data_IF_789213179089
#
_entry.id   IF_789213179089
#
_cell.length_a   1.000
_cell.length_b   1.000
_cell.length_c   1.000
_cell.angle_alpha   90.00
_cell.angle_beta   90.00
_cell.angle_gamma   90.00
#
_symmetry.space_group_name_H-M   'P 1'
#
loop_
_entity.id
_entity.type
_entity.pdbx_description
1 polymer ?
#
# COMPACT_ATOMS: atom_id res chain seq x y z
N UNK A 1 1.15 -3.78 -15.00
CA UNK A 1 0.54 -5.59 -14.86
C UNK A 1 1.68 -6.78 -15.71
N UNK A 2 1.58 -7.24 -14.84
CA UNK A 2 2.29 -8.96 -15.45
C UNK A 2 1.23 -10.04 -16.22
N UNK A 3 0.68 -9.60 -17.29
CA UNK A 3 -0.23 -10.39 -17.60
C UNK A 3 0.07 -11.56 -18.44
N UNK A 4 0.19 -12.87 -18.04
CA UNK A 4 0.83 -14.07 -17.96
C UNK A 4 0.67 -14.81 -19.14
N UNK A 5 -1.24 -14.67 -18.78
CA UNK A 5 -2.19 -15.23 -19.98
C UNK A 5 -1.47 -15.13 -21.48
N UNK A 6 -1.75 -13.30 -21.43
CA UNK A 6 -0.95 -13.17 -23.52
C UNK A 6 0.53 -13.15 -22.85
N UNK A 7 1.45 -13.12 -22.11
CA UNK A 7 2.62 -13.38 -22.04
C UNK A 7 2.67 -14.57 -22.36
N UNK A 8 2.61 -15.70 -22.00
CA UNK A 8 2.67 -16.86 -22.43
C UNK A 8 2.77 -17.63 -23.71
N UNK A 9 1.93 -16.70 -24.11
CA UNK A 9 1.56 -16.59 -25.58
C UNK A 9 2.54 -16.44 -26.18
N UNK A 10 3.52 -14.65 -26.38
CA UNK A 10 3.99 -14.62 -26.80
C UNK A 10 5.47 -14.64 -26.59
N UNK A 11 5.80 -15.58 -25.02
CA UNK A 11 7.53 -15.64 -25.03
C UNK A 11 7.34 -16.77 -24.74
N UNK A 12 8.53 -17.89 -24.65
CA UNK A 12 8.37 -19.28 -24.10
C UNK A 12 8.21 -19.40 -22.66
N UNK A 13 7.05 -20.49 -22.24
CA UNK A 13 6.83 -20.27 -20.84
C UNK A 13 7.40 -20.77 -20.24
N UNK A 14 8.53 -21.25 -20.64
CA UNK A 14 9.73 -21.42 -19.79
C UNK A 14 10.61 -20.02 -19.18
N UNK A 15 10.45 -18.91 -19.58
CA UNK A 15 10.55 -17.66 -19.53
C UNK A 15 9.54 -16.99 -18.77
N UNK A 16 8.73 -16.98 -18.55
CA UNK A 16 7.62 -16.29 -18.01
C UNK A 16 8.21 -15.95 -16.64
N UNK A 17 8.58 -16.66 -16.02
CA UNK A 17 9.23 -16.35 -14.43
C UNK A 17 9.82 -15.52 -14.25
N UNK A 18 11.18 -15.06 -15.19
CA UNK A 18 12.22 -14.12 -15.72
C UNK A 18 11.53 -13.16 -15.61
N UNK A 19 10.88 -13.39 -16.99
CA UNK A 19 9.98 -11.90 -17.16
C UNK A 19 9.42 -11.39 -15.48
N UNK A 20 8.70 -12.28 -14.81
CA UNK A 20 7.96 -11.99 -13.96
C UNK A 20 8.46 -11.09 -12.78
N UNK A 21 9.75 -11.92 -12.95
CA UNK A 21 10.81 -10.99 -11.48
C UNK A 21 11.26 -9.86 -11.88
N UNK A 22 11.90 -9.73 -13.22
CA UNK A 22 12.32 -8.44 -13.48
C UNK A 22 11.65 -7.39 -13.70
N UNK A 23 10.23 -7.68 -14.47
CA UNK A 23 9.11 -6.60 -13.78
C UNK A 23 9.29 -5.79 -12.66
N UNK A 24 8.41 -6.85 -12.22
CA UNK A 24 8.25 -6.60 -10.40
C UNK A 24 9.60 -5.92 -9.71
N UNK A 25 10.75 -6.12 -9.89
CA UNK A 25 11.95 -5.77 -9.42
C UNK A 25 12.07 -4.07 -9.86
N UNK A 26 12.05 -4.23 -11.28
CA UNK A 26 12.01 -2.69 -11.76
C UNK A 26 11.26 -1.99 -11.37
N UNK A 27 9.60 -2.55 -10.93
CA UNK A 27 8.54 -1.46 -10.81
C UNK A 27 8.74 -1.07 -8.69
N UNK A 28 9.12 -2.11 -8.20
CA UNK A 28 9.64 -1.60 -6.92
C UNK A 28 10.78 -0.90 -7.02
N UNK A 29 11.91 -0.58 -7.55
CA UNK A 29 13.08 0.12 -7.29
C UNK A 29 12.26 1.25 -7.93
N UNK A 30 11.34 1.87 -8.67
CA UNK A 30 10.75 3.07 -9.33
C UNK A 30 9.89 3.39 -8.69
N UNK A 31 9.08 2.56 -7.65
CA UNK A 31 8.07 2.86 -6.36
C UNK A 31 6.78 3.03 -7.75
N UNK A 32 7.04 2.44 -8.58
CA UNK A 32 5.49 2.46 -9.26
C UNK A 32 4.84 0.52 -8.86
N UNK A 33 3.37 0.56 -8.88
CA UNK A 33 2.58 -0.36 -8.15
C UNK A 33 2.69 -1.52 -9.60
N UNK A 34 2.77 -2.39 -9.00
CA UNK A 34 2.72 -3.79 -9.86
C UNK A 34 2.01 -4.97 -9.78
N UNK A 35 1.13 -5.38 -10.24
CA UNK A 35 0.27 -6.28 -10.50
C UNK A 35 0.16 -7.70 -11.27
N UNK A 36 0.68 -8.62 -10.54
CA UNK A 36 0.53 -10.01 -11.00
C UNK A 36 -0.94 -10.48 -11.41
N UNK A 37 -0.66 -11.53 -12.85
CA UNK A 37 -1.98 -11.63 -13.08
C UNK A 37 -2.31 -12.62 -13.56
N UNK A 38 -3.32 -13.18 -13.91
CA UNK A 38 -3.74 -14.31 -14.90
C UNK A 38 -3.80 -15.63 -13.85
N UNK A 39 -4.31 -16.62 -13.93
CA UNK A 39 -4.25 -18.09 -13.36
C UNK A 39 -3.56 -18.14 -12.37
N UNK A 40 -3.88 -17.20 -11.53
CA UNK A 40 -3.13 -17.53 -9.81
C UNK A 40 -3.94 -18.66 -9.29
N UNK A 41 -5.36 -18.66 -9.49
CA UNK A 41 -6.21 -20.01 -8.63
C UNK A 41 -7.19 -20.54 -9.75
N UNK A 42 -6.83 -20.84 -11.07
CA UNK A 42 -7.48 -21.37 -11.82
C UNK A 42 -8.14 -22.65 -11.44
N UNK A 43 -7.64 -23.24 -11.30
CA UNK A 43 -9.01 -24.75 -10.59
C UNK A 43 -9.72 -23.97 -9.81
N UNK A 44 -10.09 -22.97 -9.37
CA UNK A 44 -11.05 -22.53 -8.38
C UNK A 44 -12.40 -22.06 -8.91
N UNK A 45 -12.06 -22.34 -10.22
CA UNK A 45 -13.64 -21.97 -11.32
C UNK A 45 -14.38 -23.12 -11.06
N UNK A 46 -13.58 -24.20 -10.91
CA UNK A 46 -14.02 -25.44 -11.05
C UNK A 46 -14.42 -26.47 -9.98
N UNK A 47 -13.43 -25.94 -8.91
CA UNK A 47 -12.95 -26.73 -7.60
C UNK A 47 -13.37 -25.24 -6.72
N UNK A 48 -13.40 -26.06 -5.31
CA UNK A 48 -13.41 -25.16 -3.96
C UNK A 48 -11.88 -25.03 -3.58
N UNK A 49 -11.02 -25.57 -4.25
CA UNK A 49 -9.87 -26.05 -3.54
C UNK A 49 -8.53 -25.51 -4.66
N UNK A 50 -7.83 -24.49 -4.62
CA UNK A 50 -6.42 -24.42 -5.26
C UNK A 50 -5.80 -25.76 -5.44
N UNK A 51 -4.99 -25.77 -6.46
CA UNK A 51 -3.54 -26.57 -6.22
C UNK A 51 -2.50 -26.64 -5.81
N UNK A 52 -1.62 -27.32 -5.27
CA UNK A 52 -0.66 -26.39 -4.01
C UNK A 52 0.81 -25.97 -5.41
N UNK A 53 0.35 -25.80 -6.22
CA UNK A 53 1.20 -25.24 -7.42
C UNK A 53 0.57 -23.60 -7.20
N UNK A 54 -0.35 -23.43 -8.02
CA UNK A 54 -1.57 -22.35 -7.75
C UNK A 54 -1.21 -21.63 -5.93
N UNK A 55 -1.38 -22.51 -5.26
CA UNK A 55 -1.07 -21.63 -3.86
C UNK A 55 0.22 -21.45 -3.46
N UNK A 56 1.36 -21.84 -4.30
CA UNK A 56 2.55 -21.57 -4.18
C UNK A 56 3.07 -20.56 -4.89
N UNK A 57 2.27 -20.21 -6.55
CA UNK A 57 2.63 -19.23 -7.21
C UNK A 57 1.83 -17.51 -7.21
N UNK A 58 1.06 -17.98 -5.90
CA UNK A 58 0.10 -16.32 -5.42
C UNK A 58 0.90 -16.06 -4.17
N UNK A 59 1.80 -17.02 -3.26
CA UNK A 59 2.48 -16.98 -2.34
C UNK A 59 4.19 -16.20 -2.92
N UNK A 60 4.71 -16.75 -4.13
CA UNK A 60 5.93 -16.32 -4.54
C UNK A 60 5.67 -15.06 -5.31
N UNK A 61 4.72 -14.47 -5.94
CA UNK A 61 4.48 -13.32 -6.42
C UNK A 61 4.23 -12.01 -5.43
N UNK A 62 3.63 -12.81 -4.03
CA UNK A 62 3.78 -11.66 -2.93
C UNK A 62 5.10 -11.47 -2.67
N UNK A 63 6.07 -12.80 -2.35
CA UNK A 63 7.67 -12.38 -2.30
C UNK A 63 8.23 -11.89 -2.94
N UNK A 64 8.29 -11.61 -4.37
CA UNK A 64 8.74 -11.54 -5.21
C UNK A 64 8.71 -9.82 -5.33
N UNK A 65 7.35 -9.43 -4.68
CA UNK A 65 7.43 -8.18 -4.02
C UNK A 65 6.09 -7.73 -4.91
N UNK A 66 5.29 -8.15 -5.49
CA UNK A 66 4.01 -7.59 -6.13
C UNK A 66 3.17 -6.67 -5.15
N UNK A 67 2.62 -5.44 -5.86
CA UNK A 67 1.86 -4.66 -4.67
C UNK A 67 0.37 -5.27 -5.28
N UNK A 68 -0.12 -6.16 -6.06
CA UNK A 68 -1.38 -6.63 -5.84
C UNK A 68 -1.56 -8.25 -6.49
N UNK A 69 -2.18 -8.90 -6.04
CA UNK A 69 -2.64 -10.45 -6.86
C UNK A 69 -3.82 -10.29 -7.64
N UNK A 70 -4.12 -10.29 -8.88
CA UNK A 70 -5.53 -10.51 -9.63
C UNK A 70 -6.47 -11.65 -9.70
N UNK A 71 -7.23 -11.96 -9.73
CA UNK A 71 -8.15 -13.18 -9.67
C UNK A 71 -9.02 -12.83 -10.94
N UNK A 72 -8.84 -13.22 -12.11
CA UNK A 72 -9.84 -13.18 -13.45
C UNK A 72 -10.96 -13.96 -13.43
N UNK A 73 -10.70 -15.20 -14.44
CA UNK A 73 -11.90 -16.14 -14.55
C UNK A 73 -12.36 -16.75 -13.16
N UNK A 74 -11.81 -17.17 -12.54
CA UNK A 74 -12.31 -17.41 -10.55
C UNK A 74 -13.09 -16.17 -10.08
N UNK A 75 -12.78 -15.39 -10.59
CA UNK A 75 -14.08 -14.59 -9.70
C UNK A 75 -15.16 -13.81 -10.82
N UNK A 76 -14.80 -13.45 -12.17
CA UNK A 76 -15.89 -13.36 -12.95
C UNK A 76 -16.71 -14.14 -13.06
N UNK A 77 -16.30 -15.61 -13.58
CA UNK A 77 -17.25 -16.85 -14.24
C UNK A 77 -17.41 -17.85 -13.50
N UNK A 78 -15.94 -17.69 -11.97
CA UNK A 78 -15.73 -19.08 -11.63
C UNK A 78 -17.43 -19.55 -10.94
N UNK A 79 -17.39 -20.78 -10.26
CA UNK A 79 -17.98 -21.38 -9.41
C UNK A 79 -18.09 -21.14 -7.74
N UNK A 80 -16.76 -20.57 -7.64
CA UNK A 80 -16.28 -20.00 -6.00
C UNK A 80 -15.68 -18.88 -5.83
N UNK A 81 -16.19 -17.91 -6.63
CA UNK A 81 -15.70 -16.58 -6.36
C UNK A 81 -15.36 -15.66 -4.54
N UNK A 82 -16.01 -15.88 -3.98
CA UNK A 82 -15.95 -15.70 -2.41
C UNK A 82 -14.68 -16.47 -2.21
N UNK A 83 -14.67 -18.07 -2.04
CA UNK A 83 -13.44 -18.51 -1.69
C UNK A 83 -12.28 -18.28 -2.38
N UNK A 84 -12.31 -17.72 -3.65
CA UNK A 84 -10.96 -17.94 -4.15
C UNK A 84 -10.17 -16.51 -3.39
N UNK A 85 -10.89 -15.27 -3.32
CA UNK A 85 -10.81 -14.44 -2.84
C UNK A 85 -10.28 -13.90 -1.26
N UNK A 86 -10.97 -15.18 -0.76
CA UNK A 86 -10.45 -15.91 0.64
C UNK A 86 -9.64 -16.58 1.06
N UNK A 87 -9.36 -17.48 -0.19
CA UNK A 87 -8.41 -17.96 -0.42
C UNK A 87 -7.14 -17.39 -0.66
N UNK A 88 -6.99 -16.19 -1.55
CA UNK A 88 -5.78 -15.84 -2.29
C UNK A 88 -5.70 -14.79 -1.00
N UNK A 89 -6.49 -13.84 -0.33
CA UNK A 89 -6.10 -13.28 1.17
C UNK A 89 -5.69 -14.45 2.12
N UNK A 90 -5.59 -15.20 2.21
CA UNK A 90 -5.14 -16.27 3.38
C UNK A 90 -3.36 -16.68 3.00
N UNK A 91 -3.27 -16.46 1.92
CA UNK A 91 -2.12 -16.90 1.23
C UNK A 91 -0.97 -15.35 1.26
N UNK A 92 -1.65 -14.43 0.93
CA UNK A 92 -1.37 -13.17 0.90
C UNK A 92 -0.54 -12.93 2.49
N UNK A 93 -1.72 -13.24 2.91
CA UNK A 93 -1.14 -12.60 5.21
C UNK A 93 -0.27 -14.07 5.21
N UNK A 94 -0.21 -14.68 5.16
CA UNK A 94 1.27 -15.85 5.26
C UNK A 94 2.49 -15.06 4.51
N UNK A 95 2.79 -15.38 3.31
CA UNK A 95 3.50 -14.68 2.24
C UNK A 95 4.29 -13.81 3.18
N UNK A 96 3.57 -12.31 2.96
CA UNK A 96 3.98 -11.72 3.75
C UNK A 96 4.53 -11.10 5.63
N UNK A 97 3.78 -12.11 6.19
CA UNK A 97 4.64 -12.57 7.22
C UNK A 97 6.08 -12.75 7.65
N UNK A 98 6.07 -13.82 6.33
CA UNK A 98 7.71 -14.63 6.03
C UNK A 98 8.88 -13.29 5.84
N UNK A 99 8.41 -12.22 5.39
CA UNK A 99 9.36 -11.26 4.47
C UNK A 99 10.27 -10.81 5.52
N UNK A 100 11.75 -10.53 5.09
CA UNK A 100 12.65 -9.65 5.70
C UNK A 100 12.27 -7.81 5.55
N UNK A 101 11.52 -7.52 6.20
CA UNK A 101 11.48 -6.03 5.53
C UNK A 101 12.50 -5.48 5.79
N UNK A 102 13.53 -5.58 6.81
CA UNK A 102 14.95 -4.86 6.79
C UNK A 102 15.71 -5.19 5.43
N UNK A 103 15.63 -6.14 5.08
CA UNK A 103 16.83 -6.55 3.69
C UNK A 103 15.81 -5.91 2.73
N UNK A 104 14.25 -6.01 2.54
CA UNK A 104 13.83 -5.43 1.31
C UNK A 104 14.09 -3.67 1.70
N UNK A 105 14.12 -3.28 2.70
CA UNK A 105 14.14 -1.59 2.78
C UNK A 105 15.58 -1.23 2.18
N UNK A 106 16.39 -1.92 2.70
CA UNK A 106 18.34 -1.60 2.07
C UNK A 106 18.30 -2.11 0.95
N UNK A 107 17.95 -3.28 0.48
CA UNK A 107 18.14 -3.46 -1.52
C UNK A 107 17.30 -2.04 -2.38
N UNK A 108 16.14 -1.36 -1.74
CA UNK A 108 15.76 -0.74 -2.30
C UNK A 108 15.93 0.37 -1.66
N UNK A 109 16.60 1.33 -0.97
CA UNK A 109 17.81 1.69 -0.69
C UNK A 109 18.67 2.35 -1.04
N UNK A 110 19.16 1.07 -1.29
CA UNK A 110 20.63 0.82 -2.36
C UNK A 110 20.14 1.33 -3.81
N UNK A 111 18.85 1.25 -4.26
CA UNK A 111 18.74 1.76 -5.52
C UNK A 111 17.71 3.10 -5.98
N UNK A 112 17.74 3.87 -4.81
CA UNK A 112 17.44 4.99 -4.33
C UNK A 112 18.56 6.11 -4.91
N UNK A 113 17.84 7.52 -5.64
CA UNK A 113 18.29 7.99 -6.44
C UNK A 113 19.27 9.16 -5.48
N UNK A 114 20.42 9.37 -5.61
CA UNK A 114 21.32 10.48 -4.46
C UNK A 114 21.60 11.41 -5.45
N UNK A 115 21.15 12.89 -5.20
CA UNK A 115 20.01 12.95 -4.16
C UNK A 115 18.69 12.87 -3.82
N UNK A 116 17.64 12.43 -2.83
CA UNK A 116 16.46 12.22 -3.51
C UNK A 116 16.21 13.48 -3.11
N UNK A 117 14.85 13.53 -3.69
CA UNK A 117 13.62 14.62 -3.46
C UNK A 117 13.34 14.62 -1.81
N UNK A 118 13.11 15.55 -1.53
CA UNK A 118 12.71 16.16 -0.15
C UNK A 118 11.57 15.01 0.49
N UNK A 119 10.38 15.04 -0.38
CA UNK A 119 9.65 14.23 0.40
C UNK A 119 9.76 12.68 0.27
N UNK A 120 10.69 12.38 -1.27
CA UNK A 120 11.11 10.40 -1.06
C UNK A 120 12.31 10.43 0.17
N UNK A 121 13.18 11.57 0.51
CA UNK A 121 13.79 11.66 1.95
C UNK A 121 12.90 10.86 2.72
N UNK A 122 11.95 12.22 3.21
CA UNK A 122 10.90 11.87 4.37
C UNK A 122 10.38 10.39 4.65
N UNK A 123 9.81 10.09 3.14
CA UNK A 123 9.39 8.80 2.83
C UNK A 123 10.22 7.35 3.38
N UNK A 124 11.54 7.59 3.37
CA UNK A 124 12.28 6.60 3.88
C UNK A 124 12.79 6.77 4.89
N UNK A 125 13.11 8.05 5.37
CA UNK A 125 13.38 8.71 7.02
C UNK A 125 12.17 7.61 7.70
N UNK A 126 11.07 7.92 7.57
CA UNK A 126 9.34 7.78 8.05
C UNK A 126 9.74 6.08 7.99
N UNK A 127 9.91 5.35 7.88
CA UNK A 127 9.99 3.94 7.24
C UNK A 127 11.02 3.52 8.19
N UNK A 128 12.26 4.39 7.81
CA UNK A 128 13.26 3.72 9.00
C UNK A 128 12.82 4.39 10.75
N UNK A 129 12.12 5.40 10.45
CA UNK A 129 12.08 5.99 12.02
C UNK A 129 10.79 4.65 12.92
N UNK A 130 9.83 4.07 11.97
CA UNK A 130 9.04 2.98 12.10
C UNK A 130 9.73 1.68 12.55
N UNK A 131 10.62 1.77 11.67
CA UNK A 131 11.47 0.18 12.44
C UNK A 131 11.83 0.30 13.34
N UNK A 132 12.80 1.42 13.66
CA UNK A 132 13.84 1.95 14.76
C UNK A 132 12.91 1.80 15.74
N UNK A 133 12.12 2.93 15.81
CA UNK A 133 11.02 3.14 17.14
C UNK A 133 9.74 1.62 17.75
N UNK A 134 9.97 1.05 16.47
CA UNK A 134 8.75 -0.45 16.84
C UNK A 134 7.89 0.14 16.69
N UNK A 135 7.37 1.05 15.72
CA UNK A 135 5.86 1.87 15.43
C UNK A 135 4.70 1.19 15.35
N UNK A 136 3.82 0.87 15.76
CA UNK A 136 2.45 -0.28 15.27
C UNK A 136 2.04 0.45 14.20
N UNK A 137 2.09 1.73 13.65
CA UNK A 137 1.53 2.37 12.60
C UNK A 137 2.25 3.16 12.22
N UNK A 138 1.68 3.81 10.64
CA UNK A 138 2.65 4.91 9.95
C UNK A 138 1.13 5.17 9.67
N UNK A 139 1.32 6.56 9.72
CA UNK A 139 0.44 7.66 9.86
C UNK A 139 0.62 8.55 8.59
N UNK A 140 -0.21 8.60 7.42
CA UNK A 140 0.14 9.25 6.72
C UNK A 140 -0.94 10.85 5.81
N UNK A 141 -0.65 11.99 6.56
CA UNK A 141 -2.11 12.84 5.89
C UNK A 141 -1.54 12.90 4.71
N UNK A 142 -2.48 12.79 4.12
CA UNK A 142 -2.32 13.21 2.26
C UNK A 142 -3.34 14.37 1.27
N UNK A 143 -3.25 15.19 0.57
CA UNK A 143 -4.06 15.03 -0.09
C UNK A 143 -4.23 14.64 -1.56
N UNK A 144 -3.03 14.22 -2.33
CA UNK A 144 -3.00 13.52 -3.96
C UNK A 144 -2.40 12.18 -3.61
N UNK A 145 -2.31 11.99 -2.37
CA UNK A 145 -2.14 10.60 -2.22
C UNK A 145 -0.11 10.55 -2.31
N UNK A 146 0.74 11.08 -3.03
CA UNK A 146 1.76 10.61 -3.44
C UNK A 146 2.76 10.45 -2.27
N UNK A 147 2.70 10.84 -0.89
CA UNK A 147 3.21 11.18 -0.03
C UNK A 147 3.27 9.54 0.65
N UNK A 148 1.38 8.77 0.50
CA UNK A 148 1.60 7.80 0.84
C UNK A 148 2.37 6.57 -0.15
N UNK A 149 2.09 6.68 -0.97
CA UNK A 149 2.76 6.31 -2.39
C UNK A 149 4.32 5.98 -2.36
N UNK A 150 4.88 7.10 -1.64
CA UNK A 150 6.15 7.06 -1.91
C UNK A 150 6.77 6.26 -0.02
N UNK A 151 5.98 6.60 0.78
CA UNK A 151 6.03 5.35 2.01
C UNK A 151 6.49 4.14 1.64
N UNK A 152 4.76 3.71 1.30
CA UNK A 152 4.68 2.21 0.89
C UNK A 152 5.82 1.70 -0.51
N UNK A 153 6.35 2.37 -1.40
CA UNK A 153 7.76 1.88 -1.73
C UNK A 153 8.67 1.50 -0.97
N UNK A 154 9.01 2.12 0.03
CA UNK A 154 10.26 1.57 1.06
C UNK A 154 9.47 -0.07 2.05
N UNK A 155 7.98 -0.66 1.62
CA UNK A 155 7.72 -1.81 2.25
C UNK A 155 8.40 -1.52 3.30
N UNK A 156 7.57 -0.51 4.01
CA UNK A 156 7.65 -0.94 6.00
C UNK A 156 6.69 -2.25 6.66
N UNK A 157 7.26 -3.10 6.76
CA UNK A 157 6.39 -4.24 7.63
C UNK A 157 5.19 -3.63 8.51
N UNK A 158 5.51 -2.55 8.87
CA UNK A 158 3.83 -2.16 9.66
C UNK A 158 3.10 -1.78 8.75
N UNK A 159 1.31 -1.35 9.02
CA UNK A 159 0.39 -0.90 8.63
C UNK A 159 0.70 0.76 8.04
N UNK A 160 0.37 0.66 6.69
CA UNK A 160 0.30 2.38 6.87
C UNK A 160 -0.86 2.78 6.41
N UNK A 161 -1.30 3.79 7.55
CA UNK A 161 -2.88 4.64 7.58
C UNK A 161 -2.89 5.96 6.34
N UNK A 162 -3.25 6.27 5.28
CA UNK A 162 -3.24 6.99 4.47
C UNK A 162 -4.19 7.56 4.93
N UNK A 163 -4.43 8.98 5.81
CA UNK A 163 -5.31 9.75 5.70
C UNK A 163 -5.80 10.65 4.72
N UNK A 164 -6.64 10.68 3.65
CA UNK A 164 -6.94 11.28 2.15
C UNK A 164 -7.47 12.55 3.15
N UNK A 165 -6.86 14.02 2.89
CA UNK A 165 -7.44 15.30 3.92
C UNK A 165 -8.06 15.79 2.21
N UNK A 166 -9.78 16.18 1.95
CA UNK A 166 -10.18 17.00 1.12
C UNK A 166 -9.89 18.16 0.83
N UNK A 167 -9.07 19.07 -0.33
CA UNK A 167 -9.00 20.37 -0.25
C UNK A 167 -10.75 20.96 -0.76
N UNK A 168 -11.27 21.78 0.40
CA UNK A 168 -12.00 22.81 -0.13
C UNK A 168 -11.20 24.07 -0.82
N UNK A 169 -12.15 24.19 -1.76
CA UNK A 169 -11.68 25.42 -2.73
C UNK A 169 -12.93 25.86 -2.52
N UNK A 170 -13.30 27.31 -1.83
CA UNK A 170 -14.01 27.98 -1.98
C UNK A 170 -13.72 29.25 -3.02
N UNK A 171 -14.14 29.56 -4.58
CA UNK A 171 -14.40 30.59 -5.19
C UNK A 171 -15.67 31.64 -4.50
N UNK A 172 -15.44 32.70 -4.75
CA UNK A 172 -16.59 33.65 -3.86
C UNK A 172 -17.97 33.77 -3.84
N UNK A 173 -18.54 32.68 -4.71
CA UNK A 173 -19.95 32.22 -5.03
C UNK A 173 -19.68 30.75 -4.94
N UNK A 174 -18.62 30.31 -4.95
CA UNK A 174 -19.17 28.04 -5.36
C UNK A 174 -18.02 27.73 -4.71
N UNK A 175 -18.10 26.91 -3.89
CA UNK A 175 -17.27 25.93 -2.93
C UNK A 175 -16.94 24.72 -3.89
N UNK A 176 -15.86 23.65 -3.63
CA UNK A 176 -15.75 22.80 -4.68
C UNK A 176 -14.85 21.65 -3.61
N UNK A 177 -14.76 20.33 -3.22
CA UNK A 177 -14.38 19.58 -2.93
C UNK A 177 -13.68 18.76 -3.29
N UNK A 178 -12.40 18.19 -3.17
CA UNK A 178 -11.35 17.30 -3.99
C UNK A 178 -11.83 16.25 -4.12
N UNK A 179 -11.93 15.30 -4.93
CA UNK A 179 -12.15 13.83 -5.46
C UNK A 179 -12.00 12.72 -4.06
N UNK A 180 -12.50 11.57 -4.00
CA UNK A 180 -11.80 10.59 -3.21
C UNK A 180 -10.71 9.70 -3.98
N UNK A 181 -11.09 9.97 -5.55
CA UNK A 181 -9.61 9.08 -6.20
C UNK A 181 -8.25 8.80 -5.68
N UNK A 182 -7.86 9.97 -5.16
CA UNK A 182 -6.47 9.63 -4.25
C UNK A 182 -6.92 8.62 -2.94
N UNK A 183 -7.98 8.54 -2.32
CA UNK A 183 -8.05 7.08 -1.75
C UNK A 183 -8.15 5.95 -2.05
N UNK A 184 -8.98 5.84 -3.44
CA UNK A 184 -9.28 4.40 -4.67
C UNK A 184 -8.01 3.96 -5.00
N UNK A 185 -7.44 5.21 -5.37
CA UNK A 185 -6.14 4.65 -6.30
C UNK A 185 -4.86 4.51 -5.22
N UNK A 186 -4.84 4.60 -4.07
CA UNK A 186 -4.04 4.58 -3.37
C UNK A 186 -4.12 2.33 -2.88
N UNK A 187 -5.27 2.12 -3.11
CA UNK A 187 -5.21 0.87 -2.91
C UNK A 187 -4.71 -0.37 -3.69
N UNK A 188 -4.02 0.04 -5.01
CA UNK A 188 -3.39 -0.82 -5.73
C UNK A 188 -1.78 -0.64 -5.24
N UNK A 189 -0.99 0.38 -4.12
CA UNK A 189 -0.22 0.02 -3.91
C UNK A 189 -0.10 -0.57 -2.40
N UNK A 190 0.84 -1.43 -2.10
CA UNK A 190 0.82 -2.43 -0.64
C UNK A 190 0.82 -2.22 0.15
N UNK A 191 0.35 -2.47 1.34
CA UNK A 191 0.36 -1.89 3.01
C UNK A 191 -0.18 -0.74 2.98
N UNK A 192 -0.94 0.38 2.10
CA UNK A 192 -1.62 1.34 2.30
C UNK A 192 -3.01 1.27 2.88
N UNK A 193 -3.34 1.49 3.34
CA UNK A 193 -4.60 1.15 4.61
C UNK A 193 -5.47 2.52 3.93
N UNK A 194 -6.48 3.60 3.03
CA UNK A 194 -6.62 4.53 2.97
C UNK A 194 -8.06 4.74 3.31
N UNK A 195 -7.83 6.14 3.70
CA UNK A 195 -9.01 6.55 4.90
C UNK A 195 -9.34 7.73 4.39
N UNK A 196 -10.88 8.38 3.57
CA UNK A 196 -10.84 9.60 3.50
C UNK A 196 -11.72 10.56 5.16
N UNK A 197 -10.90 11.28 5.16
CA UNK A 197 -11.38 12.18 6.19
C UNK A 197 -12.48 13.30 5.75
N UNK A 198 -13.49 12.78 6.28
CA UNK A 198 -14.90 13.73 6.52
C UNK A 198 -15.01 15.41 6.64
N UNK A 199 -14.12 15.76 6.68
CA UNK A 199 -13.74 17.14 6.80
C UNK A 199 -14.09 17.92 8.16
N UNK A 200 -14.13 18.59 8.69
CA UNK A 200 -14.15 19.74 9.76
C UNK A 200 -14.36 21.55 8.87
N UNK A 201 -15.40 22.08 8.75
CA UNK A 201 -15.30 23.37 8.06
C UNK A 201 -14.84 24.16 8.93
N UNK A 202 -13.45 24.16 9.74
CA UNK A 202 -13.56 25.31 10.13
C UNK A 202 -11.83 25.69 9.86
N UNK A 203 -11.76 26.85 10.49
CA UNK A 203 -11.12 28.21 10.47
C UNK A 203 -9.20 28.41 9.52
N UNK A 204 -8.62 27.09 10.39
CA UNK A 204 -6.88 27.25 10.53
C UNK A 204 -6.81 26.11 9.87
N UNK A 205 -5.47 25.96 9.14
CA UNK A 205 -4.96 24.57 8.26
C UNK A 205 -4.02 24.19 9.56
N UNK A 206 -3.80 24.50 10.76
CA UNK A 206 -3.06 23.62 11.83
C UNK A 206 -4.19 22.91 12.67
N UNK A 207 -5.26 23.36 12.98
CA UNK A 207 -6.34 23.20 13.87
C UNK A 207 -6.66 21.65 12.97
N UNK A 208 -6.86 21.63 11.72
CA UNK A 208 -7.79 20.48 11.40
C UNK A 208 -6.53 19.51 10.93
N UNK A 209 -5.14 19.39 11.06
CA UNK A 209 -4.34 18.57 11.16
C UNK A 209 -4.38 17.85 12.22
N UNK A 210 -4.26 19.04 13.55
CA UNK A 210 -4.17 17.75 14.97
C UNK A 210 -5.66 17.18 15.12
N UNK A 211 -6.62 17.36 14.27
CA UNK A 211 -8.10 17.18 14.39
C UNK A 211 -8.29 15.71 13.52
N UNK A 212 -7.15 15.91 11.99
CA UNK A 212 -7.10 14.91 11.26
C UNK A 212 -6.57 13.34 11.50
N UNK A 213 -5.37 14.27 12.69
CA UNK A 213 -4.01 13.20 13.56
C UNK A 213 -5.11 12.51 14.55
N UNK A 214 -5.75 13.18 15.21
CA UNK A 214 -6.95 12.60 16.19
C UNK A 214 -7.87 11.87 15.99
N UNK A 215 -8.53 11.82 14.61
CA UNK A 215 -9.36 11.26 14.27
C UNK A 215 -8.83 9.71 13.08
N UNK A 216 -7.62 9.90 13.17
CA UNK A 216 -7.03 8.81 12.47
C UNK A 216 -6.42 7.74 13.31
N UNK A 217 -5.94 8.06 14.45
CA UNK A 217 -5.77 7.76 15.25
C UNK A 217 -6.50 6.89 16.20
N UNK A 218 -7.80 7.47 16.36
CA UNK A 218 -9.18 6.72 16.71
C UNK A 218 -9.40 5.55 15.79
N UNK A 219 -9.84 6.13 14.61
CA UNK A 219 -9.61 5.36 13.38
C UNK A 219 -9.19 3.90 13.84
N UNK A 220 -7.84 4.28 13.44
CA UNK A 220 -6.77 3.32 13.45
C UNK A 220 -6.97 2.10 15.10
N UNK A 221 -7.16 2.66 15.85
CA UNK A 221 -7.78 2.02 17.03
C UNK A 221 -8.99 1.15 17.00
N UNK A 222 -10.60 1.77 16.40
CA UNK A 222 -11.56 0.80 15.66
C UNK A 222 -11.06 -0.26 14.87
N UNK A 223 -10.12 -0.08 13.83
CA UNK A 223 -9.61 -1.50 13.04
C UNK A 223 -8.92 -2.46 13.81
N UNK A 224 -8.03 -2.13 14.99
CA UNK A 224 -7.44 -2.80 15.54
C UNK A 224 -5.98 -2.79 14.97
N UNK A 225 -5.47 -1.71 14.25
CA UNK A 225 -4.02 -1.58 14.01
C UNK A 225 -3.47 -0.90 15.05
N UNK A 226 -3.88 -0.25 15.73
CA UNK A 226 -2.75 0.34 16.95
C UNK A 226 -3.88 0.02 18.50
N UNK A 227 -2.95 -0.07 19.65
CA UNK A 227 -3.65 -0.35 21.05
C UNK A 227 -3.23 1.22 21.78
N UNK A 228 -3.57 1.23 22.84
CA UNK A 228 -3.07 2.65 23.59
C UNK A 228 -2.11 2.20 24.38
N UNK A 229 -1.15 3.60 24.21
CA UNK A 229 0.13 3.24 24.59
C UNK A 229 1.43 2.99 23.32
N UNK A 230 0.83 2.60 22.44
CA UNK A 230 2.03 1.99 21.18
C UNK A 230 2.44 3.68 20.25
N UNK A 231 3.71 3.21 19.73
CA UNK A 231 4.14 3.73 19.11
C UNK A 231 3.93 4.37 17.84
N UNK A 232 3.29 5.84 16.64
CA UNK A 232 2.71 5.81 15.72
C UNK A 232 3.64 6.71 15.70
N UNK A 233 4.23 6.53 14.00
CA UNK A 233 4.86 7.46 13.33
C UNK A 233 3.93 8.10 12.01
N UNK A 234 3.87 9.54 12.35
CA UNK A 234 3.23 10.65 11.58
C UNK A 234 3.99 11.20 10.77
N UNK A 235 3.46 11.30 9.24
CA UNK A 235 3.92 12.34 8.20
C UNK A 235 3.03 12.87 7.60
N UNK A 236 3.02 14.26 7.53
CA UNK A 236 2.31 15.48 7.43
C UNK A 236 2.86 16.31 7.01
N UNK A 237 2.44 17.48 6.29
CA UNK A 237 3.15 18.68 5.94
C UNK A 237 2.43 20.04 6.56
N UNK A 238 3.40 20.84 6.81
CA UNK A 238 3.09 22.26 7.75
C UNK A 238 3.65 23.49 6.71
N UNK A 239 2.38 24.18 5.92
CA UNK A 239 2.83 25.08 4.78
C UNK A 239 3.09 24.30 4.02
N UNK A 240 4.84 24.92 3.42
CA UNK A 240 5.73 24.41 2.55
C UNK A 240 6.79 23.36 3.34
N UNK A 241 6.98 22.91 4.58
CA UNK A 241 7.15 22.07 5.45
C UNK A 241 6.92 20.77 5.58
N UNK A 242 7.45 19.90 5.37
CA UNK A 242 7.25 18.53 5.41
C UNK A 242 7.85 17.83 7.08
N UNK A 243 6.80 17.27 7.76
CA UNK A 243 7.22 16.85 9.54
C UNK A 243 6.93 15.82 9.40
N UNK A 244 8.13 14.92 10.39
CA UNK A 244 7.40 13.21 11.02
C UNK A 244 7.70 13.84 12.51
N UNK A 245 6.41 13.28 12.87
CA UNK A 245 6.38 13.14 14.38
C UNK A 245 6.03 11.56 14.59
N UNK A 246 6.70 11.54 16.21
CA UNK A 246 6.53 9.76 17.04
C UNK A 246 5.45 10.29 18.01
N UNK A 247 4.54 10.10 17.82
CA UNK A 247 3.25 9.87 18.59
C UNK A 247 3.36 8.56 19.62
N UNK A 248 2.26 8.98 20.74
CA UNK A 248 1.93 7.60 21.45
C UNK A 248 0.23 7.54 21.19
N UNK A 249 -0.19 6.19 20.87
CA UNK A 249 -1.45 6.61 20.57
C UNK A 249 -1.95 6.31 22.01
N UNK A 250 -2.73 7.30 22.63
CA UNK A 250 -3.57 7.71 23.43
C UNK A 250 -5.23 7.29 23.34
#
# INVERSE_FOLDING_TARGET
MVARGDLGMEIPIEKIFLAQKVMVYKCNIQGKPVVTATQMLESMIKSPRPTRAEATDVANAVLDGTDCVMLSGETAAGAYPELAVQTMAKICVEAESTLDYEDVFKRIMKHSPVPMSPLESLAATAVRTANSASAALILVLTRGGSTAKLVAKYRPGTPILSVVVPEIKTDSFDWSCSDERPARHSLIFRGLIPVLYAGSARASHEETTEEALGFAIKHAKSMGLCKEGDSVVALHRIGTASVIKILTAK
#
